data_IF_426994725389
#
_entry.id   IF_426994725389
#
_cell.length_a   1.000
_cell.length_b   1.000
_cell.length_c   1.000
_cell.angle_alpha   90.00
_cell.angle_beta   90.00
_cell.angle_gamma   90.00
#
_symmetry.space_group_name_H-M   'P 1'
#
loop_
_entity.id
_entity.type
_entity.pdbx_description
1 polymer ?
#
# COMPACT_ATOMS: atom_id res chain seq x y z
N UNK A 1 -15.27 -29.51 -14.72
CA UNK A 1 -14.41 -28.30 -14.24
C UNK A 1 -13.77 -28.48 -13.19
N UNK A 2 -12.52 -29.15 -12.65
CA UNK A 2 -12.27 -29.42 -11.45
C UNK A 2 -11.90 -28.21 -10.55
N UNK A 3 -12.55 -27.81 -9.67
CA UNK A 3 -12.49 -26.91 -9.14
C UNK A 3 -10.71 -27.19 -8.05
N UNK A 4 -9.93 -26.34 -8.59
CA UNK A 4 -8.34 -26.03 -7.92
C UNK A 4 -9.04 -25.70 -6.74
N UNK A 5 -8.59 -26.28 -5.74
CA UNK A 5 -8.78 -25.77 -3.77
C UNK A 5 -8.29 -24.49 -3.83
N UNK A 6 -8.52 -23.24 -3.87
CA UNK A 6 -8.66 -22.28 -3.49
C UNK A 6 -7.07 -22.15 -2.17
N UNK A 7 -5.91 -22.43 -2.51
CA UNK A 7 -4.71 -22.29 -1.58
C UNK A 7 -4.86 -20.21 -0.97
N UNK A 8 -5.45 -20.26 0.15
CA UNK A 8 -5.70 -19.12 0.64
C UNK A 8 -4.05 -18.09 1.19
N UNK A 9 -2.85 -18.55 1.18
CA UNK A 9 -1.63 -17.97 0.98
C UNK A 9 -1.36 -17.24 -0.46
N UNK A 10 -2.23 -18.08 -1.68
CA UNK A 10 -1.51 -17.61 -2.88
C UNK A 10 -2.59 -16.80 -3.11
N UNK A 11 -3.66 -16.55 -2.26
CA UNK A 11 -4.28 -15.26 -2.85
C UNK A 11 -3.92 -13.85 -2.15
N UNK A 12 -3.20 -13.92 -0.76
CA UNK A 12 -2.98 -12.77 0.07
C UNK A 12 -1.41 -11.95 -0.88
N UNK A 13 -1.12 -13.04 -1.46
CA UNK A 13 0.38 -12.19 -1.91
C UNK A 13 -0.10 -11.42 -3.25
N UNK A 14 -1.67 -12.10 -4.14
CA UNK A 14 -1.91 -11.07 -4.95
C UNK A 14 -2.15 -9.87 -4.79
N UNK A 15 -2.81 -9.34 -3.06
CA UNK A 15 -2.85 -8.13 -2.39
C UNK A 15 -1.93 -7.14 -1.91
N UNK A 16 -1.01 -7.82 -1.44
CA UNK A 16 0.31 -7.49 -0.56
C UNK A 16 1.61 -7.08 -1.43
N UNK A 17 1.69 -7.40 -2.38
CA UNK A 17 2.40 -7.55 -3.27
C UNK A 17 1.62 -6.01 -4.59
N UNK A 18 1.38 -5.43 -4.87
CA UNK A 18 0.67 -3.93 -5.30
C UNK A 18 0.79 -3.47 -4.19
N UNK A 19 0.75 -3.68 -2.87
CA UNK A 19 1.21 -2.65 -1.77
C UNK A 19 2.04 -2.44 -1.70
N UNK A 20 3.01 -3.17 -1.75
CA UNK A 20 4.72 -3.09 -1.62
C UNK A 20 5.16 -2.06 -2.28
N UNK A 21 4.54 -2.69 -3.91
CA UNK A 21 5.32 -1.75 -5.45
C UNK A 21 4.28 -0.15 -5.06
N UNK A 22 3.50 -0.04 -4.60
CA UNK A 22 2.43 1.19 -4.32
C UNK A 22 3.78 2.27 -3.77
N UNK A 23 4.39 1.78 -2.08
CA UNK A 23 5.00 1.77 -1.28
C UNK A 23 6.20 2.43 -1.93
N UNK A 24 6.73 1.94 -2.56
CA UNK A 24 8.09 2.05 -3.17
C UNK A 24 8.17 3.00 -4.31
N UNK A 25 6.96 2.59 -5.21
CA UNK A 25 7.32 3.84 -5.93
C UNK A 25 6.71 5.53 -4.99
N UNK A 26 5.65 5.34 -4.56
CA UNK A 26 5.34 6.70 -4.01
C UNK A 26 6.94 7.17 -2.72
N UNK A 27 7.11 6.32 -2.55
CA UNK A 27 8.78 6.77 -2.00
C UNK A 27 10.04 7.26 -2.75
N UNK A 28 9.67 6.56 -3.65
CA UNK A 28 10.83 7.02 -4.95
C UNK A 28 10.48 8.30 -5.57
N UNK A 29 9.37 8.64 -5.80
CA UNK A 29 8.60 9.91 -6.28
C UNK A 29 8.55 11.12 -5.30
N UNK A 30 8.46 10.56 -3.80
CA UNK A 30 9.16 11.92 -2.57
C UNK A 30 10.34 11.89 -2.47
N UNK A 31 11.21 10.90 -2.79
CA UNK A 31 12.76 11.20 -2.94
C UNK A 31 12.92 12.35 -4.19
N UNK A 32 12.39 12.26 -5.33
CA UNK A 32 12.47 12.92 -6.45
C UNK A 32 12.03 13.93 -6.11
N UNK A 33 11.07 14.19 -5.74
CA UNK A 33 10.16 15.81 -5.62
C UNK A 33 10.79 16.82 -4.61
N UNK A 34 11.38 16.29 -3.24
CA UNK A 34 12.62 16.80 -2.77
C UNK A 34 13.69 17.54 -3.38
N UNK A 35 14.13 17.13 -4.30
CA UNK A 35 15.42 17.82 -5.29
C UNK A 35 16.70 17.73 -4.51
N UNK A 36 16.61 17.53 -3.20
CA UNK A 36 17.84 17.24 -2.15
C UNK A 36 18.01 15.86 -2.54
N UNK A 37 17.17 14.91 -2.24
CA UNK A 37 17.46 13.54 -2.27
C UNK A 37 17.87 12.86 -0.94
N UNK A 38 16.74 13.15 0.07
CA UNK A 38 17.90 13.36 1.75
C UNK A 38 16.13 12.91 3.03
N UNK A 39 15.33 12.85 1.86
CA UNK A 39 14.32 12.54 2.97
C UNK A 39 13.62 13.07 3.75
N UNK A 40 14.24 14.23 4.20
CA UNK A 40 13.39 15.54 4.81
C UNK A 40 12.21 16.03 4.91
N UNK A 41 11.22 15.61 3.82
CA UNK A 41 10.18 15.40 3.37
C UNK A 41 9.36 14.32 4.62
N UNK A 42 9.91 13.67 5.10
CA UNK A 42 9.61 12.57 6.23
C UNK A 42 9.71 13.07 7.70
N UNK A 43 10.40 14.01 7.68
CA UNK A 43 10.46 15.37 8.86
C UNK A 43 8.92 16.10 9.28
N UNK A 44 8.36 16.19 8.31
CA UNK A 44 7.32 16.70 8.02
C UNK A 44 6.23 15.78 8.37
N UNK A 45 5.07 16.17 9.47
CA UNK A 45 3.79 14.85 9.70
C UNK A 45 3.14 15.78 7.92
N UNK A 46 3.35 16.58 7.66
CA UNK A 46 2.10 16.93 6.74
C UNK A 46 2.65 16.17 5.27
N UNK A 47 3.90 15.83 4.90
CA UNK A 47 4.27 15.21 3.91
C UNK A 47 4.01 13.62 4.23
N UNK A 48 3.99 13.06 5.05
CA UNK A 48 3.26 11.56 5.50
C UNK A 48 1.87 11.09 4.67
N UNK A 49 1.07 12.51 5.25
CA UNK A 49 -0.10 12.55 4.83
C UNK A 49 -0.34 12.08 3.30
N UNK A 50 0.46 13.02 2.37
CA UNK A 50 0.49 13.07 1.28
C UNK A 50 0.99 11.68 0.24
N UNK A 51 2.11 11.49 1.65
CA UNK A 51 2.47 9.90 1.18
C UNK A 51 1.35 9.05 1.26
N UNK A 52 1.14 8.72 1.97
CA UNK A 52 -0.25 7.35 2.12
C UNK A 52 -1.48 8.09 0.97
N UNK A 53 -1.48 9.19 0.96
CA UNK A 53 -2.62 9.09 -0.61
C UNK A 53 -1.79 8.59 -1.49
N UNK A 54 -0.81 8.61 -2.03
CA UNK A 54 0.08 8.53 -3.20
C UNK A 54 -0.48 7.03 -3.11
N UNK A 55 0.24 6.58 -2.04
CA UNK A 55 0.29 4.51 -1.75
C UNK A 55 -1.05 4.72 -2.04
N UNK A 56 -2.17 4.80 -1.66
CA UNK A 56 -3.85 4.45 -2.02
C UNK A 56 -4.15 4.72 -3.47
N UNK A 57 -3.43 5.50 -3.41
CA UNK A 57 -3.84 5.86 -5.43
C UNK A 57 -2.96 4.78 -6.36
N UNK A 58 -1.76 4.77 -6.11
CA UNK A 58 -1.33 3.88 -6.86
C UNK A 58 -1.66 2.61 -6.64
N UNK A 59 -2.01 1.98 -5.69
CA UNK A 59 -2.58 0.80 -4.87
C UNK A 59 -3.87 0.05 -5.70
N UNK A 60 -4.46 1.68 -5.33
CA UNK A 60 -6.12 1.29 -6.00
C UNK A 60 -5.72 1.23 -7.73
N UNK A 61 -5.22 1.80 -8.34
CA UNK A 61 -4.77 1.72 -9.78
C UNK A 61 -4.38 -0.11 -10.36
N UNK A 62 -3.43 -0.15 -9.12
CA UNK A 62 -3.01 -1.45 -8.90
C UNK A 62 -3.69 -2.56 -9.48
N UNK A 63 -4.88 -2.39 -8.12
CA UNK A 63 -6.03 -3.22 -7.90
C UNK A 63 -7.24 -3.24 -8.97
N UNK A 64 -7.05 -2.20 -9.26
CA UNK A 64 -7.92 -2.11 -11.12
C UNK A 64 -7.59 -2.49 -12.00
N UNK A 65 -5.89 -2.54 -12.26
CA UNK A 65 -5.95 -3.19 -13.19
C UNK A 65 -5.92 -4.65 -13.41
N UNK A 66 -6.04 -5.20 -12.01
CA UNK A 66 -5.95 -6.48 -11.34
C UNK A 66 -7.36 -7.01 -11.86
N UNK A 67 -8.30 -6.38 -11.84
CA UNK A 67 -9.83 -6.51 -11.78
C UNK A 67 -10.41 -7.83 -13.23
N UNK A 68 -10.00 -7.79 -14.29
CA UNK A 68 -11.00 -8.62 -15.55
C UNK A 68 -11.29 -9.99 -14.83
N UNK A 69 -10.62 -10.03 -13.73
CA UNK A 69 -10.19 -12.17 -13.68
C UNK A 69 -10.92 -12.21 -12.30
N UNK A 70 -11.65 -11.50 -11.28
CA UNK A 70 -11.99 -11.28 -9.91
C UNK A 70 -13.41 -11.74 -9.73
N UNK A 71 -14.26 -12.81 -10.42
CA UNK A 71 -16.25 -12.74 -9.80
C UNK A 71 -15.59 -13.18 -8.45
N UNK A 72 -15.27 -13.84 -7.95
CA UNK A 72 -16.00 -15.18 -6.94
C UNK A 72 -15.57 -14.95 -5.69
N UNK A 73 -14.30 -14.16 -5.31
CA UNK A 73 -13.98 -14.00 -3.52
C UNK A 73 -13.76 -12.26 -3.53
N UNK A 74 -14.96 -11.61 -2.80
CA UNK A 74 -14.76 -10.10 -2.36
C UNK A 74 -13.96 -10.22 -1.11
N UNK A 75 -14.46 -11.06 -0.42
CA UNK A 75 -13.77 -10.74 1.53
C UNK A 75 -12.71 -10.90 1.77
N UNK A 76 -11.72 -10.87 0.69
CA UNK A 76 -10.30 -10.87 1.02
C UNK A 76 -9.56 -10.21 0.38
N UNK A 77 -9.70 -9.22 -0.67
CA UNK A 77 -9.16 -7.82 -0.72
C UNK A 77 -9.57 -6.99 0.80
N UNK A 78 -10.91 -7.59 0.86
CA UNK A 78 -11.63 -6.42 2.09
C UNK A 78 -10.29 -6.83 3.83
N UNK A 79 -9.12 -8.00 3.52
CA UNK A 79 -8.83 -7.86 4.66
C UNK A 79 -6.94 -7.23 4.43
N UNK A 80 -6.51 -7.59 3.40
CA UNK A 80 -5.85 -6.87 2.72
C UNK A 80 -5.39 -5.94 2.97
N UNK A 81 -6.51 -4.81 2.51
CA UNK A 81 -6.70 -3.08 3.13
C UNK A 81 -6.89 -2.61 4.50
N UNK A 82 -6.88 -3.51 5.01
CA UNK A 82 -7.00 -3.56 6.93
C UNK A 82 -5.85 -3.12 7.79
N UNK A 83 -4.79 -4.21 6.71
CA UNK A 83 -3.23 -4.73 7.58
C UNK A 83 -2.57 -3.19 6.76
N UNK A 84 -2.51 -2.58 5.78
CA UNK A 84 -2.36 -1.63 5.17
C UNK A 84 -2.84 -0.30 6.27
N UNK A 85 -3.58 -0.55 7.17
CA UNK A 85 -4.47 0.26 8.10
C UNK A 85 -3.35 0.73 9.10
N UNK A 86 -3.07 -0.57 9.32
CA UNK A 86 -2.49 -0.85 11.07
C UNK A 86 -0.69 -0.40 11.03
N UNK A 87 -0.09 -0.30 9.41
CA UNK A 87 0.60 0.04 9.54
C UNK A 87 0.96 1.13 9.02
N UNK A 88 0.21 1.97 8.92
CA UNK A 88 0.14 3.59 8.51
C UNK A 88 -0.15 3.99 10.12
N UNK A 89 -1.01 3.39 10.80
CA UNK A 89 -1.14 3.83 12.09
C UNK A 89 0.12 3.57 13.19
N UNK A 90 0.82 2.80 12.91
CA UNK A 90 2.41 2.50 14.02
C UNK A 90 2.96 3.67 13.30
N UNK A 91 3.53 3.81 11.88
CA UNK A 91 4.41 4.70 11.62
C UNK A 91 3.55 6.54 11.80
N UNK A 92 2.44 6.55 11.89
CA UNK A 92 1.96 7.82 12.81
C UNK A 92 2.03 8.45 14.18
N UNK A 93 2.23 6.75 14.99
CA UNK A 93 2.47 6.82 16.63
C UNK A 93 4.35 7.11 16.85
N UNK A 94 4.50 6.34 16.07
CA UNK A 94 6.34 6.29 16.12
C UNK A 94 6.84 7.96 15.66
N UNK A 95 5.93 8.65 14.77
CA UNK A 95 6.37 10.13 14.65
C UNK A 95 6.02 11.10 15.86
N UNK A 96 5.17 10.67 16.85
CA UNK A 96 4.49 11.23 18.11
C UNK A 96 5.73 11.09 18.78
N UNK A 97 6.40 9.89 19.25
CA UNK A 97 7.40 9.43 20.23
C UNK A 97 8.64 10.49 20.07
N UNK A 98 8.98 10.58 19.06
CA UNK A 98 10.26 11.21 18.07
C UNK A 98 10.41 12.46 18.07
N UNK A 99 9.29 12.92 18.43
CA UNK A 99 9.15 14.72 18.22
C UNK A 99 9.18 15.20 19.58
#
# INVERSE_FOLDING_TARGET
MKFKPLNPEKESVKFILPLFISLVITLFLFYIDEGFYNFKWMLNVGNWIAFLIYVAVIYGVQLLLTLPFFRFAPKFIITATKFILIILIVLFLSFIVFR
#
